data_IF_969136115883
#
_entry.id   IF_969136115883
#
_cell.length_a   1.000
_cell.length_b   1.000
_cell.length_c   1.000
_cell.angle_alpha   90.00
_cell.angle_beta   90.00
_cell.angle_gamma   90.00
#
_symmetry.space_group_name_H-M   'P 1'
#
loop_
_entity.id
_entity.type
_entity.pdbx_description
1 polymer ?
#
# COMPACT_ATOMS: atom_id res chain seq x y z
N UNK A 1 -13.86 -30.79 -4.85
CA UNK A 1 -13.82 -31.52 -3.18
C UNK A 1 -12.26 -32.27 -3.45
N UNK A 2 -11.56 -31.49 -3.60
CA UNK A 2 -10.02 -32.35 -2.71
C UNK A 2 -10.12 -32.33 -1.29
N UNK A 3 -9.75 -33.55 -1.44
CA UNK A 3 -9.64 -34.10 -0.01
C UNK A 3 -8.12 -33.60 0.32
N UNK A 4 -8.06 -32.54 1.35
CA UNK A 4 -6.85 -33.22 2.43
C UNK A 4 -6.78 -34.30 3.08
N UNK A 5 -6.44 -35.06 2.66
CA UNK A 5 -6.32 -36.60 2.86
C UNK A 5 -4.86 -36.58 3.66
N UNK A 6 -4.88 -36.75 4.98
CA UNK A 6 -3.68 -36.68 5.60
C UNK A 6 -2.37 -38.06 4.89
N UNK A 7 -1.83 -37.59 4.20
CA UNK A 7 -0.72 -38.26 3.21
C UNK A 7 0.45 -38.65 3.94
N UNK A 8 0.24 -39.48 4.65
CA UNK A 8 1.78 -39.59 5.99
C UNK A 8 2.49 -39.83 4.68
N UNK A 9 3.56 -38.60 4.14
CA UNK A 9 4.71 -38.39 3.60
C UNK A 9 5.88 -37.49 4.62
N UNK A 10 6.66 -37.90 4.76
CA UNK A 10 7.87 -36.79 5.48
C UNK A 10 8.10 -35.78 4.34
N UNK A 11 7.38 -34.96 4.14
CA UNK A 11 7.60 -33.72 3.05
C UNK A 11 8.63 -32.63 3.78
N UNK A 12 8.90 -32.59 4.56
CA UNK A 12 9.89 -31.91 4.98
C UNK A 12 9.93 -30.52 5.41
N UNK A 13 10.90 -30.11 4.53
CA UNK A 13 11.15 -28.73 4.39
C UNK A 13 10.31 -28.15 2.90
N UNK A 14 9.69 -29.11 1.79
CA UNK A 14 9.19 -28.80 0.31
C UNK A 14 7.73 -28.51 1.04
N UNK A 15 7.21 -29.15 2.49
CA UNK A 15 5.55 -28.69 3.27
C UNK A 15 5.26 -27.47 2.95
N UNK A 16 4.21 -26.91 2.74
CA UNK A 16 3.63 -25.47 2.55
C UNK A 16 3.61 -25.12 4.15
N UNK A 17 3.11 -25.70 5.31
CA UNK A 17 3.00 -25.83 6.29
C UNK A 17 3.92 -25.29 6.94
N UNK A 18 5.28 -25.95 6.96
CA UNK A 18 6.33 -26.28 7.40
C UNK A 18 6.84 -24.69 6.86
N UNK A 19 7.27 -24.56 5.61
CA UNK A 19 7.96 -23.40 5.27
C UNK A 19 7.11 -22.25 5.42
N UNK A 20 5.57 -22.02 5.46
CA UNK A 20 4.71 -20.81 6.39
C UNK A 20 5.24 -21.01 7.83
N UNK A 21 5.43 -21.86 8.92
CA UNK A 21 5.89 -21.28 10.05
C UNK A 21 7.55 -21.43 10.43
N UNK A 22 7.57 -21.25 9.06
CA UNK A 22 9.32 -20.64 9.06
C UNK A 22 9.50 -19.13 9.10
N UNK A 23 8.07 -18.50 8.48
CA UNK A 23 8.28 -17.34 8.10
C UNK A 23 8.33 -16.79 9.63
N UNK A 24 8.76 -15.99 10.15
CA UNK A 24 8.49 -15.26 12.07
C UNK A 24 7.31 -14.04 11.40
N UNK A 25 6.47 -14.01 12.38
CA UNK A 25 5.41 -13.13 12.39
C UNK A 25 6.13 -12.24 13.04
N UNK A 26 6.02 -10.87 13.20
CA UNK A 26 6.11 -9.43 13.56
C UNK A 26 5.56 -9.11 14.65
N UNK A 27 4.24 -9.77 14.73
CA UNK A 27 3.50 -9.60 16.01
C UNK A 27 2.91 -10.94 16.66
N UNK A 28 2.81 -10.69 17.77
CA UNK A 28 2.44 -11.55 18.56
C UNK A 28 1.03 -12.57 18.67
N UNK A 29 0.37 -11.85 17.73
CA UNK A 29 -0.45 -13.15 17.15
C UNK A 29 -0.21 -13.39 16.05
N UNK A 30 0.08 -14.79 15.44
CA UNK A 30 0.61 -15.51 14.46
C UNK A 30 -0.96 -16.20 13.37
N UNK A 31 -0.90 -15.58 12.18
CA UNK A 31 -1.68 -15.97 11.53
C UNK A 31 -1.15 -17.18 10.15
N UNK A 32 -1.34 -17.80 10.27
CA UNK A 32 -1.10 -18.79 9.10
C UNK A 32 -2.21 -19.29 8.71
N UNK A 33 -1.91 -19.52 7.01
CA UNK A 33 -3.09 -20.07 6.25
C UNK A 33 -3.24 -21.54 5.77
N UNK A 34 -3.90 -22.50 6.28
CA UNK A 34 -4.22 -23.67 6.27
C UNK A 34 -4.45 -24.00 4.85
N UNK A 35 -5.69 -23.16 4.11
CA UNK A 35 -5.71 -23.85 3.06
C UNK A 35 -6.78 -22.47 2.33
N UNK A 36 -6.87 -22.75 1.10
CA UNK A 36 -8.04 -21.80 0.54
C UNK A 36 -8.86 -22.59 -0.20
N UNK A 37 -10.06 -22.36 -0.38
CA UNK A 37 -11.40 -22.84 -1.04
C UNK A 37 -11.59 -22.03 -2.07
N UNK A 38 -10.96 -22.95 -3.28
CA UNK A 38 -11.53 -22.35 -4.48
C UNK A 38 -12.78 -22.00 -5.28
N UNK A 39 -13.80 -23.18 -4.63
CA UNK A 39 -14.68 -23.48 -4.80
C UNK A 39 -15.80 -22.34 -4.30
N UNK A 40 -16.84 -21.79 -4.71
CA UNK A 40 -17.60 -21.56 -3.71
C UNK A 40 -18.59 -21.57 -3.27
N UNK A 41 -18.75 -21.51 -1.94
CA UNK A 41 -19.31 -22.16 -1.11
C UNK A 41 -21.15 -21.52 -1.33
N UNK A 42 -22.06 -22.44 -1.10
CA UNK A 42 -23.48 -21.61 -1.34
C UNK A 42 -23.98 -21.34 0.19
N UNK A 43 -24.68 -20.29 0.35
CA UNK A 43 -25.84 -20.27 1.47
C UNK A 43 -26.45 -21.34 1.89
N UNK A 44 -26.14 -21.92 3.25
CA UNK A 44 -26.76 -23.32 3.79
C UNK A 44 -25.79 -24.32 3.42
N UNK A 45 -24.87 -24.71 2.67
CA UNK A 45 -24.24 -25.78 2.68
C UNK A 45 -23.25 -25.66 4.02
N UNK A 46 -23.34 -27.22 4.40
CA UNK A 46 -22.65 -27.61 6.07
C UNK A 46 -20.90 -28.00 5.59
N UNK A 47 -20.27 -27.29 6.18
CA UNK A 47 -18.64 -27.36 6.05
C UNK A 47 -18.30 -28.36 7.33
N UNK A 48 -18.30 -29.55 6.96
CA UNK A 48 -17.54 -30.27 8.25
C UNK A 48 -16.36 -30.25 8.27
N UNK A 49 -15.68 -29.91 9.32
CA UNK A 49 -14.28 -29.35 9.56
C UNK A 49 -13.86 -30.12 10.49
N UNK A 50 -12.68 -31.07 11.00
CA UNK A 50 -12.31 -31.55 11.74
C UNK A 50 -10.92 -32.00 11.74
N UNK A 51 -10.91 -31.02 13.55
CA UNK A 51 -9.41 -30.71 14.14
C UNK A 51 -8.68 -31.80 14.90
N UNK A 52 -7.89 -31.59 14.86
CA UNK A 52 -6.45 -32.76 15.90
C UNK A 52 -6.08 -31.97 16.85
N UNK A 53 -6.20 -31.97 17.89
CA UNK A 53 -5.24 -30.71 18.59
C UNK A 53 -4.77 -31.49 19.35
N UNK A 54 -2.89 -31.24 18.45
CA UNK A 54 -1.41 -32.12 18.75
C UNK A 54 -0.70 -31.15 19.71
N UNK A 55 -1.62 -29.81 19.86
CA UNK A 55 -0.52 -28.71 20.47
C UNK A 55 -1.63 -27.95 21.72
N UNK A 56 -1.29 -28.73 22.65
CA UNK A 56 -1.70 -27.87 23.99
C UNK A 56 -1.28 -26.30 24.40
N UNK A 57 -2.38 -25.50 24.06
CA UNK A 57 -2.32 -23.88 24.76
C UNK A 57 -2.73 -23.98 25.77
N UNK A 58 -2.66 -23.10 26.40
CA UNK A 58 -3.73 -22.79 27.61
C UNK A 58 -2.86 -23.49 29.07
N UNK A 59 -2.42 -24.18 28.94
CA UNK A 59 -1.42 -24.68 30.26
C UNK A 59 -0.80 -23.32 31.17
N UNK A 60 -1.05 -24.14 31.97
CA UNK A 60 0.12 -23.09 32.76
C UNK A 60 1.89 -22.67 32.29
N UNK A 61 2.53 -23.59 31.55
CA UNK A 61 3.26 -23.07 30.75
C UNK A 61 3.04 -22.09 29.45
N UNK A 62 2.15 -22.24 28.96
CA UNK A 62 2.00 -21.63 27.38
C UNK A 62 0.52 -20.54 27.42
N UNK A 63 0.50 -19.48 28.33
CA UNK A 63 -0.56 -18.57 27.86
C UNK A 63 -1.14 -18.28 26.45
N UNK A 64 -1.97 -18.81 26.11
CA UNK A 64 -2.42 -18.69 25.08
C UNK A 64 -3.75 -19.23 24.14
N UNK A 65 -4.45 -18.82 23.16
CA UNK A 65 -5.56 -19.49 22.44
C UNK A 65 -5.13 -19.56 21.33
N UNK A 66 -6.04 -21.04 20.79
CA UNK A 66 -5.45 -20.98 19.02
C UNK A 66 -7.64 -20.60 18.74
N UNK A 67 -7.08 -19.85 17.61
CA UNK A 67 -8.63 -19.79 16.67
C UNK A 67 -8.29 -20.33 15.59
N UNK A 68 -9.73 -20.94 14.87
CA UNK A 68 -9.76 -21.24 13.27
C UNK A 68 -10.52 -20.26 12.37
N UNK A 69 -10.04 -19.17 12.09
CA UNK A 69 -10.81 -17.92 11.18
C UNK A 69 -11.04 -17.93 9.74
N UNK A 70 -12.49 -18.47 9.28
CA UNK A 70 -12.61 -18.37 7.91
C UNK A 70 -13.39 -17.54 7.31
N UNK A 71 -12.61 -16.66 6.26
CA UNK A 71 -12.59 -15.45 5.87
C UNK A 71 -12.55 -15.86 4.12
N UNK A 72 -13.40 -14.61 3.65
CA UNK A 72 -13.39 -14.85 2.04
C UNK A 72 -12.45 -13.30 1.92
N UNK A 73 -11.40 -13.58 1.03
CA UNK A 73 -10.20 -12.59 0.58
C UNK A 73 -11.32 -11.74 -0.58
N UNK A 74 -11.17 -10.70 -0.55
CA UNK A 74 -11.65 -9.61 -1.44
C UNK A 74 -10.35 -9.24 -2.45
N UNK A 75 -10.76 -8.30 -3.35
CA UNK A 75 -9.35 -8.27 -4.39
C UNK A 75 -8.63 -7.38 -3.34
N UNK A 76 -8.88 -6.21 -2.41
CA UNK A 76 -8.07 -5.94 -1.51
C UNK A 76 -8.01 -6.56 -0.45
N UNK A 77 -7.89 -7.82 -0.18
CA UNK A 77 -7.22 -8.52 0.85
C UNK A 77 -8.23 -9.00 2.20
N UNK A 78 -8.27 -8.89 3.06
CA UNK A 78 -8.78 -8.86 3.98
C UNK A 78 -9.56 -7.90 4.77
N UNK A 79 -10.76 -8.14 5.54
CA UNK A 79 -11.56 -6.56 6.04
C UNK A 79 -10.46 -6.12 7.08
N UNK A 80 -10.21 -4.79 6.21
CA UNK A 80 -9.35 -3.62 6.86
C UNK A 80 -10.24 -2.24 6.50
N UNK A 81 -10.08 -1.32 7.43
CA UNK A 81 -10.87 -0.63 7.17
C UNK A 81 -10.02 0.74 7.10
N UNK A 82 -8.86 0.54 8.06
CA UNK A 82 -8.05 1.47 8.26
C UNK A 82 -7.26 2.65 6.76
N UNK A 83 -7.32 1.98 5.94
CA UNK A 83 -6.58 2.25 4.75
C UNK A 83 -7.19 3.31 3.87
N UNK A 84 -8.68 2.83 3.51
CA UNK A 84 -9.78 4.04 3.21
C UNK A 84 -9.70 5.10 4.12
N UNK A 85 -9.56 4.56 5.36
CA UNK A 85 -9.85 5.78 6.44
C UNK A 85 -8.71 7.18 6.41
N UNK A 86 -7.38 6.48 5.99
CA UNK A 86 -6.49 7.63 5.36
C UNK A 86 -6.63 8.38 4.61
N UNK A 87 -6.98 7.36 3.41
CA UNK A 87 -7.36 8.07 2.08
C UNK A 87 -8.24 9.56 2.39
N UNK A 88 -9.57 8.88 2.84
CA UNK A 88 -10.35 9.95 2.82
C UNK A 88 -10.02 11.07 3.86
N UNK A 89 -8.93 11.12 4.85
CA UNK A 89 -8.39 12.26 5.79
C UNK A 89 -7.41 12.82 4.77
N UNK A 90 -6.18 12.36 4.05
CA UNK A 90 -5.41 13.07 3.46
C UNK A 90 -6.05 13.72 2.18
N UNK A 91 -7.64 13.18 1.21
CA UNK A 91 -8.16 13.99 0.67
C UNK A 91 -9.08 15.18 0.99
N UNK A 92 -9.82 15.20 2.33
CA UNK A 92 -10.26 16.24 3.35
C UNK A 92 -9.83 16.90 3.56
N UNK A 93 -8.06 16.83 3.73
CA UNK A 93 -7.10 17.27 4.23
C UNK A 93 -6.37 18.59 3.08
N UNK A 94 -6.44 17.63 1.91
CA UNK A 94 -6.16 18.37 0.66
C UNK A 94 -7.27 19.31 -0.17
N UNK A 95 -8.21 18.82 0.08
CA UNK A 95 -9.42 19.56 -0.21
C UNK A 95 -9.92 21.34 0.33
N UNK A 96 -9.55 21.00 1.87
CA UNK A 96 -9.62 22.21 2.87
C UNK A 96 -8.04 23.36 1.97
N UNK A 97 -7.18 22.82 1.96
CA UNK A 97 -6.15 23.85 1.65
C UNK A 97 -6.19 24.13 0.22
N UNK A 98 -6.69 23.28 -0.78
CA UNK A 98 -7.51 23.80 -2.03
C UNK A 98 -8.65 24.84 -1.57
N UNK A 99 -9.64 24.61 -1.21
CA UNK A 99 -10.35 26.10 -0.71
C UNK A 99 -10.07 26.99 -0.23
N UNK A 100 -9.14 26.93 0.89
CA UNK A 100 -8.39 27.51 1.11
C UNK A 100 -7.37 28.49 0.34
N UNK A 101 -6.49 27.85 -0.46
CA UNK A 101 -6.12 28.84 -1.55
C UNK A 101 -6.44 29.11 -2.95
N UNK A 102 -8.05 28.93 -2.91
CA UNK A 102 -8.35 29.40 -3.96
C UNK A 102 -9.46 30.61 -3.21
N UNK A 103 -10.26 30.79 -2.50
CA UNK A 103 -10.58 31.73 -1.46
C UNK A 103 -9.44 32.94 -1.40
N UNK A 104 -8.38 32.72 -0.70
CA UNK A 104 -7.32 33.25 -0.75
C UNK A 104 -6.79 34.27 -2.16
N UNK A 105 -7.08 33.44 -3.16
CA UNK A 105 -6.67 33.60 -4.36
C UNK A 105 -7.69 34.73 -5.09
N UNK A 106 -9.24 34.36 -4.59
CA UNK A 106 -9.89 34.79 -5.64
C UNK A 106 -10.69 36.33 -4.42
N UNK A 107 -9.82 36.36 -2.96
CA UNK A 107 -9.66 37.50 -2.05
C UNK A 107 -8.63 38.31 -2.18
N UNK A 108 -7.73 37.89 -2.42
CA UNK A 108 -6.22 38.74 -2.73
C UNK A 108 -6.26 38.90 -4.70
N UNK A 109 -7.21 38.84 -5.16
CA UNK A 109 -7.19 39.51 -6.57
C UNK A 109 -7.15 41.54 -6.00
N UNK A 110 -6.49 41.46 -5.41
CA UNK A 110 -6.30 42.88 -5.31
C UNK A 110 -4.66 43.29 -5.71
N UNK A 111 -3.58 42.34 -5.98
CA UNK A 111 -2.65 42.77 -6.12
C UNK A 111 -1.87 41.43 -6.36
N UNK A 112 -1.58 41.00 -8.21
CA UNK A 112 -1.19 39.85 -8.69
C UNK A 112 0.15 39.83 -7.63
N UNK A 113 0.95 39.34 -6.82
CA UNK A 113 2.28 39.41 -6.34
C UNK A 113 2.73 38.71 -7.99
N UNK A 114 3.55 39.42 -8.57
CA UNK A 114 4.70 39.27 -9.81
C UNK A 114 5.38 38.35 -9.02
N UNK A 115 5.49 36.94 -9.84
CA UNK A 115 6.51 35.98 -9.39
C UNK A 115 8.16 35.92 -9.80
N UNK A 116 8.41 37.43 -9.16
CA UNK A 116 9.85 37.04 -9.69
C UNK A 116 10.77 36.46 -8.86
N UNK A 117 11.09 35.59 -9.84
CA UNK A 117 12.06 34.13 -9.57
C UNK A 117 11.28 32.95 -9.87
N UNK A 118 11.33 32.77 -11.46
CA UNK A 118 11.50 31.80 -12.73
C UNK A 118 12.32 30.41 -11.93
N UNK A 119 12.28 29.54 -11.44
CA UNK A 119 12.80 28.62 -11.23
C UNK A 119 13.76 28.25 -12.55
N UNK A 120 15.01 28.44 -12.05
CA UNK A 120 15.84 28.07 -13.21
C UNK A 120 16.24 27.27 -13.34
N UNK A 121 15.76 26.52 -14.29
CA UNK A 121 16.07 24.92 -14.47
C UNK A 121 17.51 24.88 -15.71
N UNK A 122 18.51 24.45 -14.99
CA UNK A 122 19.94 23.75 -15.65
C UNK A 122 19.54 23.33 -16.96
N UNK A 123 19.45 23.33 -18.23
CA UNK A 123 19.64 22.82 -19.31
C UNK A 123 20.99 23.56 -19.94
N UNK A 124 22.14 22.70 -19.99
CA UNK A 124 22.70 22.87 -20.64
C UNK A 124 22.39 22.57 -22.34
N UNK A 125 23.53 23.13 -22.97
CA UNK A 125 24.06 23.27 -24.55
C UNK A 125 23.07 24.12 -25.72
N UNK A 126 22.90 24.99 -26.38
CA UNK A 126 24.61 25.17 -27.59
C UNK A 126 24.57 26.46 -28.01
N UNK A 127 25.52 26.85 -27.83
CA UNK A 127 25.77 28.03 -28.62
C UNK A 127 26.09 27.97 -30.12
N UNK A 128 25.80 28.52 -31.14
CA UNK A 128 26.56 28.32 -32.64
C UNK A 128 27.26 29.74 -32.69
N UNK A 129 28.23 29.92 -32.52
CA UNK A 129 29.25 31.18 -33.01
C UNK A 129 28.67 31.47 -34.44
N UNK A 130 28.46 32.54 -34.86
CA UNK A 130 28.25 33.15 -36.22
C UNK A 130 28.08 34.15 -35.67
N UNK A 131 28.85 35.67 -36.09
CA UNK A 131 29.96 36.08 -36.96
C UNK A 131 29.80 37.46 -36.45
N UNK A 132 31.20 38.48 -36.79
CA UNK A 132 31.62 39.44 -36.49
C UNK A 132 31.20 40.23 -37.69
N UNK A 133 31.06 41.44 -37.19
CA UNK A 133 31.30 43.08 -38.44
C UNK A 133 29.95 43.67 -38.31
N UNK A 134 29.93 44.77 -37.66
CA UNK A 134 31.25 46.31 -37.86
C UNK A 134 30.79 47.34 -37.43
N UNK A 135 30.86 48.45 -37.05
CA UNK A 135 31.02 50.01 -37.54
C UNK A 135 30.47 51.08 -36.78
N UNK A 136 31.49 51.79 -35.68
CA UNK A 136 31.64 52.90 -35.36
C UNK A 136 30.43 53.96 -35.30
N UNK A 137 30.55 54.75 -34.25
CA UNK A 137 29.97 55.79 -33.99
C UNK A 137 30.56 57.08 -34.81
N UNK A 138 29.58 58.09 -35.25
CA UNK A 138 29.91 59.20 -35.82
C UNK A 138 28.56 60.07 -35.19
N UNK A 139 28.86 61.45 -34.46
CA UNK A 139 27.73 62.08 -33.89
C UNK A 139 27.68 63.47 -34.97
N UNK A 140 26.35 64.40 -34.34
CA UNK A 140 26.63 65.41 -34.41
C UNK A 140 25.36 66.53 -34.32
N UNK A 141 25.35 67.22 -33.70
CA UNK A 141 23.94 68.06 -33.15
C UNK A 141 23.75 68.75 -31.68
#
# INVERSE_FOLDING_TARGET
SQMIAAEGKNKGVKDRHFVEWMRPAALWRVWNQYGKLEEEVKQGQKLHIEIENNFPVGSDRVPGYKHLVLTTIGPWGGRHNGFGNCLIAAGVLCFILGIGACIMHNSCARSPRKIAGVYEPLVHDCQPAVGARGGGPVGKG
#
